data_IF_042637668785
#
_entry.id   IF_042637668785
#
_cell.length_a   1.000
_cell.length_b   1.000
_cell.length_c   1.000
_cell.angle_alpha   90.00
_cell.angle_beta   90.00
_cell.angle_gamma   90.00
#
_symmetry.space_group_name_H-M   'P 1'
#
loop_
_entity.id
_entity.type
_entity.pdbx_description
1 polymer ?
#
# COMPACT_ATOMS: atom_id res chain seq x y z
N UNK A 1 -19.57 9.98 -10.86
CA UNK A 1 -18.93 9.77 -9.79
C UNK A 1 -19.16 10.24 -8.62
N UNK A 2 -20.41 10.67 -9.04
CA UNK A 2 -20.61 12.24 -7.69
C UNK A 2 -20.86 11.40 -6.52
N UNK A 3 -21.31 10.12 -6.35
CA UNK A 3 -21.89 9.41 -4.79
C UNK A 3 -21.03 8.67 -4.40
N UNK A 4 -19.59 8.49 -5.09
CA UNK A 4 -18.65 7.96 -4.30
C UNK A 4 -17.71 8.68 -3.25
N UNK A 5 -18.07 7.74 -1.79
CA UNK A 5 -17.46 8.38 -0.43
C UNK A 5 -18.50 9.53 -0.07
N UNK A 6 -19.99 9.39 -0.35
CA UNK A 6 -21.30 10.23 0.52
C UNK A 6 -21.87 8.72 0.32
N UNK A 7 -22.00 7.90 -0.09
CA UNK A 7 -22.82 6.23 -0.34
C UNK A 7 -21.89 5.26 -0.49
N UNK A 8 -22.44 4.01 0.18
CA UNK A 8 -22.14 2.76 0.26
C UNK A 8 -21.90 2.17 -1.17
N UNK A 9 -20.40 2.53 -1.81
CA UNK A 9 -20.75 1.46 -2.94
C UNK A 9 -19.04 0.63 -3.36
N UNK A 10 -19.35 -0.27 -4.42
CA UNK A 10 -17.94 -0.97 -4.35
C UNK A 10 -18.02 -0.54 -6.54
N UNK A 11 -16.74 -0.09 -6.49
CA UNK A 11 -16.42 0.08 -8.35
C UNK A 11 -15.01 -1.00 -8.21
N UNK A 12 -15.62 -2.09 -9.15
CA UNK A 12 -14.77 -3.10 -9.56
C UNK A 12 -13.91 -2.75 -11.22
N UNK A 13 -12.84 -2.26 -10.61
CA UNK A 13 -12.22 -1.95 -12.02
C UNK A 13 -11.21 -2.92 -12.73
N UNK A 14 -11.52 -3.89 -13.30
CA UNK A 14 -10.78 -4.99 -13.98
C UNK A 14 -10.13 -4.65 -15.67
N UNK A 15 -8.81 -4.87 -15.56
CA UNK A 15 -7.61 -4.27 -16.50
C UNK A 15 -6.96 -5.68 -17.15
N UNK A 16 -7.08 -6.48 -18.17
CA UNK A 16 -6.62 -7.65 -18.57
C UNK A 16 -4.67 -7.02 -18.70
N UNK A 17 -4.13 -8.01 -18.20
CA UNK A 17 -2.27 -7.82 -18.01
C UNK A 17 -1.37 -7.66 -19.02
N UNK A 18 -2.65 -8.11 -20.53
CA UNK A 18 -1.95 -8.41 -21.42
C UNK A 18 -1.97 -7.38 -22.32
N UNK A 19 -2.87 -6.51 -21.78
CA UNK A 19 -3.22 -5.31 -22.74
C UNK A 19 -3.21 -3.96 -21.93
N UNK A 20 -2.12 -3.93 -22.11
CA UNK A 20 -0.81 -2.25 -21.27
C UNK A 20 -1.55 -0.98 -21.89
N UNK A 21 -2.34 -1.00 -23.07
CA UNK A 21 -2.91 0.16 -23.50
C UNK A 21 -4.19 0.56 -22.53
N UNK A 22 -4.93 -0.60 -22.19
CA UNK A 22 -5.62 -0.15 -20.64
C UNK A 22 -4.94 0.04 -19.40
N UNK A 23 -4.37 -0.15 -19.23
CA UNK A 23 -3.46 0.11 -17.89
C UNK A 23 -3.69 1.92 -17.75
N UNK A 24 -3.06 2.71 -18.81
CA UNK A 24 -3.23 4.18 -18.31
C UNK A 24 -4.21 4.83 -18.34
N UNK A 25 -5.93 4.11 -18.88
CA UNK A 25 -6.97 4.49 -19.00
C UNK A 25 -7.31 4.08 -17.18
N UNK A 26 -6.93 2.95 -16.55
CA UNK A 26 -6.66 2.45 -15.31
C UNK A 26 -6.23 3.73 -14.23
N UNK A 27 -5.32 4.52 -14.90
CA UNK A 27 -4.11 4.92 -13.92
C UNK A 27 -5.13 6.36 -13.78
N UNK A 28 -5.48 7.12 -15.45
CA UNK A 28 -6.20 8.37 -15.59
C UNK A 28 -7.37 8.14 -14.40
N UNK A 29 -8.63 6.79 -14.33
CA UNK A 29 -9.69 7.17 -13.57
C UNK A 29 -8.99 7.50 -12.30
N UNK A 30 -8.49 6.46 -12.31
CA UNK A 30 -8.06 6.44 -10.51
C UNK A 30 -7.57 8.07 -10.07
N UNK A 31 -6.46 8.60 -11.08
CA UNK A 31 -6.48 10.25 -10.74
C UNK A 31 -7.46 10.78 -10.43
N UNK A 32 -8.47 10.82 -11.55
CA UNK A 32 -9.63 11.75 -11.81
C UNK A 32 -10.59 11.55 -10.30
N UNK A 33 -10.61 10.44 -10.15
CA UNK A 33 -11.53 9.41 -8.91
C UNK A 33 -11.15 10.28 -7.95
N UNK A 34 -9.58 9.91 -7.73
CA UNK A 34 -9.08 10.92 -6.29
C UNK A 34 -9.43 12.40 -6.15
N UNK A 35 -9.25 12.93 -7.48
CA UNK A 35 -9.50 14.39 -7.22
C UNK A 35 -10.94 14.44 -7.18
N UNK A 36 -11.91 13.95 -8.03
CA UNK A 36 -13.28 14.08 -7.20
C UNK A 36 -13.47 13.85 -5.84
N UNK A 37 -13.16 12.80 -5.17
CA UNK A 37 -13.40 12.74 -3.83
C UNK A 37 -12.50 14.27 -2.98
N UNK A 38 -11.53 14.69 -3.39
CA UNK A 38 -11.02 15.51 -2.69
C UNK A 38 -12.26 16.78 -2.85
N UNK A 39 -12.56 17.04 -4.07
CA UNK A 39 -13.79 17.97 -4.01
C UNK A 39 -14.64 18.00 -3.12
N UNK A 40 -15.28 16.53 -3.17
CA UNK A 40 -16.32 16.21 -2.35
C UNK A 40 -15.73 16.34 -1.00
N UNK A 41 -14.45 16.19 -0.61
CA UNK A 41 -14.36 15.99 1.00
C UNK A 41 -14.27 17.86 1.53
N UNK A 42 -14.07 18.25 0.46
CA UNK A 42 -13.78 19.45 0.62
C UNK A 42 -15.32 20.30 1.08
N UNK A 43 -16.03 20.15 0.23
CA UNK A 43 -17.65 20.31 0.28
C UNK A 43 -18.46 19.46 1.74
N UNK A 44 -17.73 18.21 2.28
CA UNK A 44 -17.95 18.40 3.53
C UNK A 44 -16.98 18.16 4.91
N UNK A 45 -16.57 19.77 4.81
CA UNK A 45 -15.68 19.96 6.39
C UNK A 45 -14.23 19.41 5.76
N UNK A 46 -14.08 19.48 4.45
CA UNK A 46 -12.48 18.58 4.25
C UNK A 46 -12.35 16.92 4.76
N UNK A 47 -13.74 16.61 5.23
CA UNK A 47 -13.39 14.47 5.20
C UNK A 47 -14.71 13.87 4.54
N UNK A 48 -14.41 13.11 3.82
CA UNK A 48 -15.69 11.85 3.54
C UNK A 48 -16.48 11.85 4.21
N UNK A 49 -17.72 11.57 4.75
CA UNK A 49 -18.90 11.15 5.21
C UNK A 49 -18.39 9.58 4.90
N UNK A 50 -18.12 8.62 4.05
CA UNK A 50 -18.16 7.73 4.25
C UNK A 50 -16.34 7.18 3.41
N UNK A 51 -15.95 6.31 4.44
CA UNK A 51 -14.41 5.94 3.91
C UNK A 51 -14.52 5.60 2.95
N UNK A 52 -13.49 6.19 1.79
CA UNK A 52 -13.17 5.09 0.51
C UNK A 52 -11.90 4.30 0.68
N UNK A 53 -11.76 3.04 0.06
CA UNK A 53 -10.73 2.65 0.37
C UNK A 53 -10.27 1.92 -1.32
N UNK A 54 -8.74 2.52 -1.66
CA UNK A 54 -8.79 2.03 -2.88
C UNK A 54 -7.73 1.01 -2.72
N UNK A 55 -8.03 -0.78 -3.02
CA UNK A 55 -7.75 -1.47 -3.24
C UNK A 55 -6.49 -1.44 -4.61
N UNK A 56 -5.56 -1.79 -4.84
CA UNK A 56 -4.75 -1.88 -6.12
C UNK A 56 -3.46 -2.88 -5.98
N UNK A 57 -4.89 -4.12 -6.49
CA UNK A 57 -3.90 -5.16 -6.43
C UNK A 57 -2.67 -5.53 -7.80
N UNK A 58 -1.58 -6.14 -7.62
CA UNK A 58 -0.36 -5.46 -8.72
C UNK A 58 -0.08 -4.18 -8.99
N UNK A 59 0.01 -3.44 -7.85
CA UNK A 59 0.38 -1.80 -7.99
C UNK A 59 1.38 -1.45 -8.97
N UNK A 60 2.16 -2.27 -9.03
CA UNK A 60 3.57 -2.46 -9.19
C UNK A 60 3.13 -2.33 -11.37
N UNK A 61 2.34 -3.01 -11.75
CA UNK A 61 2.07 -3.33 -13.50
C UNK A 61 1.17 -2.49 -13.84
N UNK A 62 0.45 -1.47 -12.77
CA UNK A 62 -0.12 -0.72 -13.70
C UNK A 62 1.24 0.62 -13.78
N UNK A 63 0.37 1.78 -14.70
CA UNK A 63 1.36 3.21 -15.07
C UNK A 63 1.79 3.40 -13.38
N UNK A 64 2.10 4.59 -13.93
CA UNK A 64 3.15 5.17 -13.07
C UNK A 64 1.89 6.41 -12.38
N UNK A 65 1.30 6.55 -11.46
CA UNK A 65 0.38 7.57 -10.92
C UNK A 65 1.11 9.28 -10.38
N UNK A 66 1.51 9.75 -10.95
CA UNK A 66 2.56 10.76 -11.10
C UNK A 66 2.47 11.71 -9.34
N UNK A 67 1.31 11.46 -8.74
CA UNK A 67 0.82 12.55 -7.93
C UNK A 67 0.70 11.15 -6.61
N UNK A 68 1.09 10.41 -6.28
CA UNK A 68 1.21 9.31 -5.64
C UNK A 68 1.62 9.34 -4.35
N UNK A 69 2.22 10.14 -3.86
CA UNK A 69 3.28 10.62 -3.02
C UNK A 69 2.44 11.84 -2.24
N UNK A 70 2.18 12.60 -2.84
CA UNK A 70 0.77 13.87 -2.35
C UNK A 70 0.03 12.96 -1.87
N UNK A 71 -1.05 12.38 -2.70
CA UNK A 71 -1.95 11.70 -2.54
C UNK A 71 -2.10 10.61 -1.21
N UNK A 72 -1.04 9.96 -1.21
CA UNK A 72 -0.73 9.49 -0.13
C UNK A 72 -0.65 9.73 1.18
N UNK A 73 0.22 11.10 1.41
CA UNK A 73 -0.10 11.91 2.33
C UNK A 73 -1.46 12.47 3.07
N UNK A 74 -1.85 12.84 1.99
CA UNK A 74 -3.14 13.91 2.33
C UNK A 74 -4.03 13.02 2.10
N UNK A 75 -4.53 11.73 2.03
CA UNK A 75 -5.32 10.58 2.00
C UNK A 75 -6.14 10.35 3.48
N UNK A 76 -5.57 10.26 4.49
CA UNK A 76 -5.71 10.11 5.91
C UNK A 76 -6.62 11.23 6.24
N UNK A 77 -6.20 12.42 6.52
CA UNK A 77 -7.19 13.39 6.67
C UNK A 77 -8.39 13.57 5.98
N UNK A 78 -8.64 13.87 4.30
CA UNK A 78 -9.92 13.20 3.91
C UNK A 78 -10.95 11.90 3.88
N UNK A 79 -10.34 10.96 4.71
CA UNK A 79 -11.09 9.80 5.27
C UNK A 79 -11.00 8.79 3.69
N UNK A 80 -9.63 8.51 3.24
CA UNK A 80 -9.95 7.68 2.07
C UNK A 80 -8.13 7.03 2.70
N UNK A 81 -8.13 5.65 1.97
CA UNK A 81 -6.92 4.99 2.53
C UNK A 81 -6.74 4.17 1.04
N UNK A 82 -5.14 4.10 1.00
CA UNK A 82 -4.70 3.13 -0.31
C UNK A 82 -4.16 1.75 0.90
N UNK A 83 -4.63 0.20 -0.17
CA UNK A 83 -3.92 -0.50 -0.07
C UNK A 83 -3.49 -0.71 -1.44
N UNK A 84 -2.10 -1.26 -0.97
CA UNK A 84 -0.98 -1.28 -1.74
C UNK A 84 -0.63 -2.99 -1.77
N UNK A 85 -0.53 -3.75 -3.11
CA UNK A 85 -0.13 -4.98 -3.05
C UNK A 85 1.36 -5.13 -4.34
N UNK A 86 2.01 -5.76 -3.91
CA UNK A 86 3.86 -5.32 -4.94
C UNK A 86 4.43 -7.00 -4.18
N UNK A 87 4.41 -7.22 -5.31
CA UNK A 87 4.97 -8.54 -5.66
C UNK A 87 6.36 -8.51 -4.82
N UNK A 88 7.07 -7.29 -4.92
CA UNK A 88 8.34 -7.36 -4.74
C UNK A 88 8.60 -5.69 -4.58
N UNK A 89 9.54 -5.10 -3.20
CA UNK A 89 10.19 -3.94 -3.16
C UNK A 89 10.97 -3.12 -4.21
N UNK A 90 12.05 -4.25 -4.69
CA UNK A 90 12.33 -3.67 -6.19
C UNK A 90 11.66 -3.52 -7.19
N UNK A 91 10.28 -3.74 -7.01
CA UNK A 91 9.92 -3.64 -8.57
C UNK A 91 9.32 -2.13 -8.55
N UNK A 92 8.65 -1.95 -7.04
CA UNK A 92 8.73 -0.65 -6.48
C UNK A 92 9.50 0.40 -6.75
N UNK A 93 11.00 0.15 -6.54
CA UNK A 93 11.61 1.07 -6.42
C UNK A 93 11.94 1.38 -8.61
N UNK A 94 12.16 0.31 -9.00
CA UNK A 94 12.38 0.71 -10.46
C UNK A 94 11.01 1.45 -10.96
N UNK A 95 10.04 1.01 -10.38
CA UNK A 95 8.96 2.34 -10.83
C UNK A 95 8.74 3.41 -10.58
N UNK A 96 8.98 3.59 -9.06
CA UNK A 96 8.93 4.90 -8.46
C UNK A 96 10.19 5.72 -8.12
N UNK A 97 11.18 5.14 -8.23
CA UNK A 97 12.75 5.43 -7.62
C UNK A 97 12.20 5.31 -6.12
N UNK A 98 14.16 5.13 -5.84
CA UNK A 98 14.00 4.95 -3.93
C UNK A 98 12.69 6.00 -3.32
N UNK A 99 13.25 7.72 -3.18
CA UNK A 99 12.77 8.56 -2.66
C UNK A 99 11.03 8.27 -2.52
N UNK A 100 10.20 8.37 -3.36
CA UNK A 100 8.94 7.71 -3.74
C UNK A 100 8.70 6.39 -2.75
N UNK A 101 9.43 5.61 -3.08
CA UNK A 101 9.38 4.23 -2.72
C UNK A 101 9.37 4.16 -1.56
N UNK A 102 10.26 4.62 -0.56
CA UNK A 102 10.26 5.03 0.75
C UNK A 102 8.88 6.13 1.33
N UNK A 103 8.58 7.08 0.21
CA UNK A 103 7.32 7.89 1.17
C UNK A 103 6.59 7.22 1.15
N UNK A 104 5.79 6.08 0.30
CA UNK A 104 5.25 5.00 0.17
C UNK A 104 4.98 4.20 1.69
N UNK A 105 6.17 3.98 1.45
CA UNK A 105 6.41 2.81 3.11
C UNK A 105 6.18 3.80 4.31
N UNK A 106 6.80 5.03 4.43
CA UNK A 106 6.32 5.47 5.19
C UNK A 106 5.15 6.24 5.66
N UNK A 107 4.63 6.35 4.72
CA UNK A 107 2.88 6.22 5.02
C UNK A 107 1.86 4.93 5.19
N UNK A 108 2.26 4.25 5.11
CA UNK A 108 1.89 2.70 5.16
C UNK A 108 1.53 2.47 6.42
N UNK A 109 0.80 3.03 7.62
CA UNK A 109 1.01 2.38 8.71
C UNK A 109 0.95 0.75 9.30
N UNK A 110 0.10 0.31 8.08
CA UNK A 110 -0.14 -0.98 8.26
C UNK A 110 1.24 -2.02 7.33
N UNK A 111 2.16 -2.67 7.53
CA UNK A 111 2.89 -3.74 6.60
C UNK A 111 2.49 -5.14 6.99
N UNK A 112 2.20 -5.57 5.85
CA UNK A 112 1.59 -7.16 6.19
C UNK A 112 2.56 -7.97 5.25
N UNK A 113 3.58 -8.79 5.44
CA UNK A 113 4.53 -9.49 4.81
C UNK A 113 3.74 -10.65 4.87
N UNK A 114 3.94 -11.16 3.64
CA UNK A 114 3.86 -13.19 3.30
C UNK A 114 4.84 -13.74 3.07
N UNK A 115 5.48 -13.07 1.70
CA UNK A 115 6.75 -14.23 1.42
C UNK A 115 7.60 -13.49 0.64
N UNK A 116 8.68 -13.30 0.45
CA UNK A 116 10.07 -12.90 -0.93
C UNK A 116 10.99 -13.83 -0.73
N UNK A 117 12.23 -13.50 -1.74
CA UNK A 117 13.05 -14.30 -1.54
C UNK A 117 14.39 -12.76 -1.69
N UNK A 118 13.91 -11.30 -1.77
CA UNK A 118 14.71 -10.16 -1.89
C UNK A 118 15.26 -10.47 -0.62
N UNK A 119 16.98 -10.20 -0.68
CA UNK A 119 17.75 -10.90 0.77
C UNK A 119 17.41 -8.88 1.13
N UNK A 120 17.55 -7.72 0.25
CA UNK A 120 17.60 -6.72 0.99
C UNK A 120 17.16 -6.07 1.44
N UNK A 121 15.50 -6.67 1.12
CA UNK A 121 13.58 -6.52 1.58
C UNK A 121 14.16 -7.25 2.78
N UNK A 122 14.38 -8.19 3.13
CA UNK A 122 14.55 -9.14 3.98
C UNK A 122 14.85 -8.65 5.42
N UNK A 123 15.72 -8.17 4.67
CA UNK A 123 16.43 -7.73 6.21
C UNK A 123 16.35 -6.15 7.00
N UNK A 124 15.62 -5.31 5.75
CA UNK A 124 15.02 -4.41 5.91
C UNK A 124 13.73 -4.54 7.48
N UNK A 125 13.19 -5.53 6.90
CA UNK A 125 11.94 -5.96 7.64
C UNK A 125 12.52 -6.58 8.88
N UNK A 126 13.46 -7.09 9.19
CA UNK A 126 14.30 -8.21 10.16
C UNK A 126 14.39 -7.00 11.01
N UNK A 127 14.98 -6.08 10.76
CA UNK A 127 15.13 -4.67 11.40
C UNK A 127 14.34 -3.55 11.77
N UNK A 128 13.33 -3.40 11.02
CA UNK A 128 12.07 -3.12 11.11
C UNK A 128 11.58 -3.80 12.57
N UNK A 129 11.61 -4.83 12.53
CA UNK A 129 10.72 -6.06 13.59
C UNK A 129 11.15 -5.36 14.72
N UNK A 130 12.51 -4.70 15.15
CA UNK A 130 13.72 -4.61 16.12
C UNK A 130 14.31 -5.32 16.87
N UNK A 131 14.87 -5.22 18.34
CA UNK A 131 15.94 -5.99 18.34
C UNK A 131 15.08 -6.30 19.96
N UNK A 132 15.46 -7.42 20.62
CA UNK A 132 15.72 -7.93 22.14
C UNK A 132 16.63 -6.85 22.97
N UNK A 133 16.48 -7.05 24.42
CA UNK A 133 17.57 -6.73 25.23
C UNK A 133 19.02 -7.10 25.18
N UNK A 134 19.30 -7.79 24.31
CA UNK A 134 20.22 -8.80 24.25
C UNK A 134 20.85 -8.55 22.77
N UNK A 135 20.29 -7.05 21.89
CA UNK A 135 20.67 -6.64 20.94
C UNK A 135 20.27 -7.71 19.49
N UNK A 136 19.45 -9.06 19.53
CA UNK A 136 19.57 -9.60 18.91
C UNK A 136 17.87 -9.45 18.19
N UNK A 137 18.23 -9.56 16.61
CA UNK A 137 16.72 -9.72 15.93
C UNK A 137 15.10 -10.13 16.53
N UNK A 138 14.33 -10.03 16.63
CA UNK A 138 12.88 -9.82 17.09
C UNK A 138 13.01 -10.94 15.87
N UNK A 139 12.76 -10.96 14.66
CA UNK A 139 12.84 -11.71 13.76
C UNK A 139 13.52 -11.52 12.77
N UNK A 140 14.43 -12.81 12.71
CA UNK A 140 15.74 -12.93 12.05
C UNK A 140 15.34 -13.60 10.27
N UNK A 141 16.06 -12.84 9.20
CA UNK A 141 16.27 -13.03 8.01
C UNK A 141 15.54 -14.31 7.61
N UNK A 142 16.29 -15.64 8.58
CA UNK A 142 16.15 -16.80 8.11
C UNK A 142 14.55 -16.87 8.65
N UNK A 143 14.47 -16.62 9.57
CA UNK A 143 12.53 -16.92 10.21
C UNK A 143 11.75 -16.30 9.04
N UNK A 144 11.82 -14.78 8.42
CA UNK A 144 11.11 -14.64 6.99
C UNK A 144 11.46 -15.34 5.98
N UNK A 145 12.67 -16.04 5.88
CA UNK A 145 12.95 -16.56 4.27
C UNK A 145 12.23 -17.95 4.71
N UNK A 146 11.88 -18.79 5.64
CA UNK A 146 11.47 -20.08 6.38
C UNK A 146 9.89 -19.90 6.94
N UNK A 147 9.15 -18.33 6.50
CA UNK A 147 7.65 -18.42 6.93
C UNK A 147 6.78 -19.40 6.22
N UNK A 148 5.96 -20.35 6.50
CA UNK A 148 5.06 -20.98 6.15
C UNK A 148 4.15 -20.53 5.49
N UNK A 149 3.46 -20.93 4.58
CA UNK A 149 2.32 -20.59 3.51
C UNK A 149 0.92 -19.93 4.27
N UNK A 150 0.77 -20.32 5.55
CA UNK A 150 -0.29 -20.23 6.47
C UNK A 150 0.00 -19.14 7.56
N UNK A 151 1.31 -18.90 7.49
CA UNK A 151 1.89 -17.32 8.24
C UNK A 151 1.75 -16.55 7.73
N UNK A 152 0.89 -15.17 8.21
CA UNK A 152 1.34 -13.94 7.78
C UNK A 152 2.14 -12.95 8.82
N UNK A 153 3.25 -12.06 8.34
CA UNK A 153 3.86 -10.99 9.80
C UNK A 153 3.44 -9.95 9.27
N UNK A 154 2.36 -9.41 10.98
CA UNK A 154 1.87 -7.77 10.29
C UNK A 154 2.76 -7.42 10.94
N UNK A 155 3.01 -6.12 10.88
CA UNK A 155 3.55 -4.76 11.33
C UNK A 155 1.98 -3.57 11.22
N UNK A 156 2.45 -3.01 12.31
CA UNK A 156 1.06 -2.08 13.11
C UNK A 156 2.25 -0.66 13.15
N UNK A 157 1.79 0.56 13.39
CA UNK A 157 2.32 1.39 13.73
C UNK A 157 1.97 1.55 15.26
N UNK A 158 3.33 1.92 15.77
CA UNK A 158 3.58 1.68 17.38
C UNK A 158 2.99 0.68 18.15
N UNK A 159 3.11 -0.52 17.67
CA UNK A 159 2.79 -2.17 17.46
C UNK A 159 4.21 -2.95 17.59
N UNK A 160 4.62 -3.80 18.35
CA UNK A 160 5.20 -5.02 17.96
C UNK A 160 5.02 -5.63 16.46
N UNK A 161 5.87 -6.45 15.95
CA UNK A 161 4.88 -7.53 14.88
C UNK A 161 4.70 -8.73 15.76
N UNK A 162 3.36 -9.40 14.85
CA UNK A 162 2.94 -10.12 15.26
C UNK A 162 2.40 -11.26 14.40
N UNK A 163 2.76 -12.12 14.28
CA UNK A 163 2.42 -13.69 13.63
C UNK A 163 1.01 -13.88 13.71
N UNK A 164 0.20 -13.72 12.50
CA UNK A 164 -0.90 -14.58 12.18
C UNK A 164 -0.67 -15.62 11.65
N UNK A 165 -1.60 -17.24 12.13
CA UNK A 165 -1.47 -18.36 11.19
C UNK A 165 -3.00 -18.57 10.59
N UNK A 166 -3.75 -18.88 10.05
CA UNK A 166 -4.74 -19.36 9.14
C UNK A 166 -4.47 -20.87 9.48
#
# INVERSE_FOLDING_TARGET
MDNIGTEKRAVFLVVPDEKTTYHFLAALFISQCYESLLENAEQNNGKLPIRVNFIMEEFCNMPRLSDLGPMLTAARSRNIRFHLVVQSYSQMVDKYGDSISKTIMDNCGNLIYLHTSEISFLEYISRLAGTNEYGRPLISVSRLQHLRKNETLIFHDRCYPFLVQD
#
